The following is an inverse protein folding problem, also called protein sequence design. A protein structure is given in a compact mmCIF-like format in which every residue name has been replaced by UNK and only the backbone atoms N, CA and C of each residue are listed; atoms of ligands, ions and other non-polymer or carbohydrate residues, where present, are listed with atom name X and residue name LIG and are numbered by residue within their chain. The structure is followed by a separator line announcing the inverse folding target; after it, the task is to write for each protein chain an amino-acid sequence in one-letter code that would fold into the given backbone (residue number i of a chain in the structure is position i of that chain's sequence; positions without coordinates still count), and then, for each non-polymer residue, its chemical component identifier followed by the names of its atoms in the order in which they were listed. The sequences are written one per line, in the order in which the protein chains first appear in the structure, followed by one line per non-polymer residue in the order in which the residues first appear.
data_IF_893531092769
#
_entry.id   IF_893531092769
#
_cell.length_a   1.000
_cell.length_b   1.000
_cell.length_c   1.000
_cell.angle_alpha   90.00
_cell.angle_beta   90.00
_cell.angle_gamma   90.00
#
_symmetry.space_group_name_H-M   'P 1'
#
loop_
_entity.id
_entity.type
_entity.pdbx_description
1 polymer ?
#
# COMPACT_ATOMS: atom_id res chain seq x y z
N UNK A 1 15.57 -9.69 1.80
CA UNK A 1 13.62 -10.02 1.35
C UNK A 1 12.72 -10.03 2.39
N UNK A 2 11.96 -9.20 2.77
CA UNK A 2 10.78 -9.43 3.70
C UNK A 2 9.48 -9.62 2.88
N UNK A 3 8.60 -9.52 3.69
CA UNK A 3 6.85 -9.69 3.40
C UNK A 3 6.07 -8.82 3.74
N UNK A 4 5.50 -7.85 3.17
CA UNK A 4 4.48 -6.96 3.78
C UNK A 4 3.54 -7.21 3.50
N UNK A 5 2.56 -7.36 4.65
CA UNK A 5 0.79 -7.41 3.57
C UNK A 5 -0.02 -5.78 3.61
N UNK A 6 -0.02 -5.74 2.70
CA UNK A 6 -0.77 -4.52 2.39
C UNK A 6 -2.44 -4.53 2.34
N UNK A 7 -3.14 -4.09 3.45
CA UNK A 7 -4.08 -3.98 4.39
C UNK A 7 -4.80 -3.21 3.02
N UNK A 8 -5.76 -3.23 2.26
CA UNK A 8 -6.71 -2.04 1.71
C UNK A 8 -7.90 -2.69 0.86
N UNK A 9 -8.93 -1.63 -0.07
CA UNK A 9 -9.90 -2.29 -0.28
C UNK A 9 -10.06 -2.49 -2.01
N UNK A 10 -10.61 -3.52 -2.54
CA UNK A 10 -10.81 -3.41 -4.05
C UNK A 10 -10.24 -2.57 -4.68
N UNK A 11 -10.84 -1.52 -5.00
CA UNK A 11 -10.91 -0.36 -5.49
C UNK A 11 -9.32 0.25 -5.48
N UNK A 12 -8.84 0.37 -4.25
CA UNK A 12 -7.48 0.91 -4.15
C UNK A 12 -6.42 -0.11 -5.28
N UNK A 13 -6.96 -1.59 -5.18
CA UNK A 13 -6.12 -1.90 -5.33
C UNK A 13 -6.47 -2.03 -7.18
N UNK A 14 -7.04 -2.02 -7.67
CA UNK A 14 -7.55 -1.69 -8.93
C UNK A 14 -6.68 -0.63 -9.62
N UNK A 15 -7.11 0.85 -8.70
CA UNK A 15 -6.47 1.87 -8.71
C UNK A 15 -4.66 1.96 -8.90
N UNK A 16 -4.22 1.44 -8.09
CA UNK A 16 -2.76 0.92 -7.97
C UNK A 16 -2.35 0.14 -9.56
N UNK A 17 -3.54 -1.27 -9.53
CA UNK A 17 -3.32 -2.00 -11.20
C UNK A 17 -3.05 -1.47 -12.16
N UNK A 18 -4.20 -0.46 -12.16
CA UNK A 18 -4.46 0.39 -13.37
C UNK A 18 -2.97 1.67 -13.98
N UNK A 19 -2.34 1.67 -12.50
CA UNK A 19 -1.12 2.32 -12.63
C UNK A 19 -0.03 1.57 -13.08
N UNK A 20 -0.05 0.44 -13.24
CA UNK A 20 1.30 -0.82 -13.24
C UNK A 20 1.94 -0.90 -11.73
N UNK A 21 1.18 -0.81 -10.80
CA UNK A 21 2.03 -0.61 -9.56
C UNK A 21 2.85 0.35 -9.32
N UNK A 22 2.99 1.38 -10.15
CA UNK A 22 4.48 2.54 -10.36
C UNK A 22 4.45 2.99 -8.96
N UNK A 23 3.49 3.15 -8.35
CA UNK A 23 3.38 4.12 -6.50
C UNK A 23 2.56 3.19 -5.76
N UNK A 24 3.43 2.99 -4.42
CA UNK A 24 2.66 1.92 -3.26
C UNK A 24 2.42 3.01 -2.01
N UNK A 25 1.28 4.13 -1.58
CA UNK A 25 1.54 5.29 -0.88
C UNK A 25 0.73 4.57 0.44
N UNK A 26 1.00 4.97 1.30
CA UNK A 26 1.14 4.79 2.63
C UNK A 26 0.82 6.17 3.60
N UNK A 27 -0.23 6.17 4.35
CA UNK A 27 -0.02 6.96 5.47
C UNK A 27 1.13 7.21 6.24
N UNK A 28 1.00 8.54 6.64
CA UNK A 28 2.92 8.68 7.59
C UNK A 28 2.43 8.04 8.88
N UNK A 29 1.24 7.59 9.58
CA UNK A 29 1.32 6.43 10.27
C UNK A 29 1.45 5.51 10.33
N UNK A 30 2.27 5.07 9.23
CA UNK A 30 3.13 3.84 8.69
C UNK A 30 3.97 3.88 8.62
N UNK A 31 4.63 5.14 8.77
CA UNK A 31 6.50 5.94 8.34
C UNK A 31 7.06 4.47 8.85
N UNK A 32 7.42 4.07 9.98
CA UNK A 32 8.31 3.39 10.98
C UNK A 32 8.33 1.69 9.99
N UNK A 33 6.89 1.51 9.61
CA UNK A 33 7.36 0.20 8.72
C UNK A 33 7.86 0.37 6.89
N UNK A 34 7.25 1.32 6.13
CA UNK A 34 7.79 2.08 5.44
C UNK A 34 8.85 2.42 4.63
N UNK A 35 9.96 2.87 5.84
CA UNK A 35 11.34 3.47 6.27
C UNK A 35 11.85 1.79 6.24
N UNK A 36 11.54 0.78 6.78
CA UNK A 36 12.07 -0.50 6.48
C UNK A 36 12.31 -1.32 5.78
N UNK A 37 10.83 -0.76 4.35
CA UNK A 37 10.89 -1.50 3.03
C UNK A 37 11.96 -1.13 2.34
N UNK A 38 12.81 -2.46 1.69
CA UNK A 38 13.94 -2.02 1.03
C UNK A 38 13.44 -2.72 -0.30
N UNK A 39 14.11 -2.49 -1.92
CA UNK A 39 14.15 -2.92 -2.72
C UNK A 39 14.61 -4.43 -2.65
N UNK A 40 13.57 -5.42 -3.38
CA UNK A 40 13.64 -6.71 -3.41
C UNK A 40 12.63 -7.09 -2.37
N UNK A 41 12.25 -6.29 -1.53
CA UNK A 41 11.01 -6.86 -0.42
C UNK A 41 9.56 -7.06 -1.26
N UNK A 42 9.06 -7.68 -0.67
CA UNK A 42 7.50 -8.11 -1.45
C UNK A 42 6.39 -7.20 -0.38
N UNK A 43 5.48 -6.98 -1.59
CA UNK A 43 3.87 -6.12 -0.78
C UNK A 43 2.81 -7.43 -1.55
N UNK A 44 2.58 -8.52 -0.34
CA UNK A 44 1.16 -8.85 -0.36
C UNK A 44 0.04 -7.76 -0.42
N UNK A 45 -0.59 -7.92 -0.81
CA UNK A 45 -2.24 -7.46 -1.18
C UNK A 45 -3.08 -7.86 -0.47
N UNK A 46 -3.99 -7.50 0.60
CA UNK A 46 -4.91 -7.85 1.14
C UNK A 46 -6.41 -7.32 1.48
N UNK A 47 -7.34 -7.74 0.79
CA UNK A 47 -8.29 -6.83 0.13
C UNK A 47 -9.68 -7.19 1.15
N UNK A 48 -9.64 -6.64 2.30
CA UNK A 48 -10.27 -7.05 3.66
C UNK A 48 -11.93 -6.60 3.58
N UNK A 49 -12.47 -6.40 2.76
CA UNK A 49 -13.88 -6.23 2.63
C UNK A 49 -14.06 -7.80 1.64
N UNK A 50 -13.30 -8.38 1.02
CA UNK A 50 -13.22 -9.25 -0.20
C UNK A 50 -12.71 -10.64 0.43
N UNK A 51 -11.88 -10.45 1.61
CA UNK A 51 -11.07 -11.52 2.36
C UNK A 51 -10.13 -12.21 1.08
N UNK A 52 -9.91 -11.90 0.54
CA UNK A 52 -8.66 -12.18 -0.12
C UNK A 52 -7.21 -11.68 -0.50
N UNK A 53 -6.64 -12.46 -1.25
CA UNK A 53 -5.09 -11.72 -1.76
C UNK A 53 -5.21 -11.40 -3.40
N UNK A 54 -5.02 -9.84 -3.69
CA UNK A 54 -5.11 -9.32 -4.69
C UNK A 54 -4.36 -9.78 -5.45
N UNK A 55 -2.92 -9.50 -5.31
CA UNK A 55 -1.96 -9.76 -5.76
C UNK A 55 -0.76 -9.93 -4.88
N UNK A 56 0.91 -9.55 -5.26
CA UNK A 56 1.79 -9.52 -5.23
C UNK A 56 2.75 -8.32 -5.52
N UNK A 57 3.52 -7.73 -5.28
CA UNK A 57 4.11 -6.37 -6.02
C UNK A 57 5.44 -6.69 -5.42
N UNK A 58 6.63 -5.87 -6.01
CA UNK A 58 8.32 -6.26 -5.69
C UNK A 58 8.31 -4.68 -5.12
N UNK A 59 8.96 -4.28 -4.14
CA UNK A 59 9.52 -2.94 -4.04
C UNK A 59 10.95 -2.91 -4.97
N UNK A 60 10.43 -1.48 -5.64
CA UNK A 60 11.80 -1.46 -6.73
C UNK A 60 12.56 -0.03 -6.20
N UNK A 61 12.02 0.77 -5.12
CA UNK A 61 12.74 2.16 -4.69
C UNK A 61 12.40 2.17 -3.25
N UNK A 62 13.27 2.81 -2.98
CA UNK A 62 13.37 3.54 -1.60
C UNK A 62 12.15 4.22 -1.39
N UNK A 63 11.01 4.50 0.28
CA UNK A 63 10.19 5.29 1.08
C UNK A 63 10.53 6.57 0.78
N UNK A 64 9.72 6.93 0.38
CA UNK A 64 9.82 9.24 0.46
C UNK A 64 8.92 10.05 0.79
N UNK A 65 8.54 10.71 1.47
CA UNK A 65 7.36 11.65 2.15
C UNK A 65 6.96 12.07 0.56
N UNK A 66 5.67 11.95 0.82
CA UNK A 66 5.21 13.12 -0.98
C UNK A 66 3.63 12.95 -0.38
N UNK A 67 2.83 14.85 -0.81
CA UNK A 67 1.55 15.15 -0.32
C UNK A 67 0.79 15.01 -1.94
N UNK A 68 1.26 14.35 -2.89
CA UNK A 68 0.70 14.42 -4.16
C UNK A 68 -0.48 13.26 -3.84
N UNK A 69 -1.58 14.22 -4.39
CA UNK A 69 -3.20 13.08 -4.32
C UNK A 69 -3.14 12.27 -5.88
N UNK A 70 -3.09 10.78 -5.55
CA UNK A 70 -2.81 9.97 -5.98
C UNK A 70 -4.10 9.19 -6.76
N UNK A 71 -5.22 9.93 -5.81
CA UNK A 71 -6.38 8.84 -6.50
C UNK A 71 -6.91 7.69 -5.48
N UNK A 72 -5.96 7.70 -4.47
CA UNK A 72 -6.33 6.67 -3.78
C UNK A 72 -7.69 6.87 -2.42
N UNK A 73 -8.99 5.94 -2.36
CA UNK A 73 -9.60 6.23 -1.13
C UNK A 73 -9.05 6.02 -0.27
N UNK A 74 -9.58 6.73 0.62
CA UNK A 74 -9.44 6.62 2.51
C UNK A 74 -10.77 6.30 3.07
N UNK A 75 -10.52 5.19 3.08
CA UNK A 75 -12.13 4.91 4.39
C UNK A 75 -11.47 5.27 5.80
N UNK A 76 -11.88 6.62 6.21
CA UNK A 76 -11.83 7.06 7.25
C UNK A 76 -12.30 6.33 8.54
N UNK A 77 -11.57 5.31 9.34
CA UNK A 77 -12.17 4.54 10.55
C UNK A 77 -12.56 6.12 11.12
N UNK A 78 -13.82 6.49 11.64
CA UNK A 78 -13.84 7.17 13.05
C UNK A 78 -12.89 6.84 13.72
N UNK A 79 -12.38 8.11 14.51
CA UNK A 79 -11.29 8.39 15.70
C UNK A 79 -11.20 7.45 16.44
N UNK A 80 -10.22 6.50 16.41
CA UNK A 80 -10.15 5.00 17.47
C UNK A 80 -8.91 6.24 18.08
N UNK A 81 -9.95 7.22 19.06
CA UNK A 81 -9.05 7.96 20.32
C UNK A 81 -9.17 7.59 21.18
#
# INVERSE_FOLDING_TARGET
MQSWIVVGSAENFEALRERDFDLCAFKSSRRRETEAMRPGDRLVFYLTKVVQFGGIAEVTGEGYEDESEIGLASEGKPDEN
#
